data_IF_728165549933
#
_entry.id   IF_728165549933
#
_cell.length_a   1.000
_cell.length_b   1.000
_cell.length_c   1.000
_cell.angle_alpha   90.00
_cell.angle_beta   90.00
_cell.angle_gamma   90.00
#
_symmetry.space_group_name_H-M   'P 1'
#
loop_
_entity.id
_entity.type
_entity.pdbx_description
1 polymer ?
#
# COMPACT_ATOMS: atom_id res chain seq x y z
N UNK A 1 5.95 78.52 -7.70
CA UNK A 1 5.36 78.30 -8.50
C UNK A 1 5.08 76.93 -9.07
N UNK A 2 3.97 76.91 -9.39
CA UNK A 2 3.26 75.67 -9.77
C UNK A 2 2.61 74.03 -8.68
N UNK A 3 1.82 74.45 -8.29
CA UNK A 3 0.37 74.18 -8.27
C UNK A 3 0.07 72.46 -7.67
N UNK A 4 -0.45 72.58 -6.74
CA UNK A 4 -1.53 71.60 -6.11
C UNK A 4 -2.30 70.67 -7.28
N UNK A 5 -2.04 69.43 -7.26
CA UNK A 5 -3.31 68.39 -7.70
C UNK A 5 -3.71 67.43 -6.45
N UNK A 6 -4.69 67.52 -5.79
CA UNK A 6 -6.12 67.00 -6.54
C UNK A 6 -6.30 65.59 -5.78
N UNK A 7 -6.92 65.83 -4.96
CA UNK A 7 -7.26 64.54 -3.78
C UNK A 7 -8.53 64.18 -4.38
N UNK A 8 -8.41 63.23 -5.24
CA UNK A 8 -9.62 62.62 -5.69
C UNK A 8 -10.20 61.33 -4.71
N UNK A 9 -11.72 62.22 -4.14
CA UNK A 9 -12.37 61.60 -3.60
C UNK A 9 -13.03 60.15 -4.47
N UNK A 10 -13.21 58.94 -3.47
CA UNK A 10 -13.22 57.85 -3.63
C UNK A 10 -14.49 57.75 -2.87
N UNK A 11 -16.24 57.71 -3.97
CA UNK A 11 -16.91 57.35 -3.83
C UNK A 11 -17.01 56.10 -3.33
N UNK A 12 -18.13 56.45 -2.37
CA UNK A 12 -18.46 54.55 -1.49
C UNK A 12 -19.38 53.85 -2.25
N UNK A 13 -18.74 53.13 -2.43
CA UNK A 13 -19.31 51.43 -3.23
C UNK A 13 -20.66 51.48 -2.16
N UNK A 14 -21.68 51.09 -3.43
CA UNK A 14 -23.15 50.54 -2.79
C UNK A 14 -23.50 50.05 -1.46
N UNK A 15 -24.03 49.69 -1.03
CA UNK A 15 -23.73 48.47 -0.03
C UNK A 15 -24.59 47.37 -0.31
N UNK A 16 -24.61 46.97 -1.90
CA UNK A 16 -25.05 45.81 -2.32
C UNK A 16 -23.78 44.66 -2.26
N UNK A 17 -22.45 45.50 -2.09
CA UNK A 17 -21.52 44.45 -2.42
C UNK A 17 -21.06 43.58 -1.22
N UNK A 18 -21.49 44.31 0.10
CA UNK A 18 -20.93 43.22 1.28
C UNK A 18 -21.56 42.27 1.65
N UNK A 19 -22.84 42.00 0.49
CA UNK A 19 -23.74 40.65 0.93
C UNK A 19 -23.27 39.39 0.15
N UNK A 20 -21.46 39.55 -0.62
CA UNK A 20 -21.27 38.39 -1.44
C UNK A 20 -19.74 37.49 -0.83
N UNK A 21 -19.51 38.37 0.54
CA UNK A 21 -18.87 37.45 1.13
C UNK A 21 -18.75 36.77 2.15
N UNK A 22 -19.58 36.30 1.86
CA UNK A 22 -19.84 34.58 2.45
C UNK A 22 -19.65 33.76 1.83
N UNK A 23 -18.75 33.55 1.28
CA UNK A 23 -18.51 32.17 0.51
C UNK A 23 -19.48 31.11 1.80
N UNK A 24 -20.52 30.51 1.36
CA UNK A 24 -20.33 29.32 1.64
C UNK A 24 -19.77 27.92 2.16
N UNK A 25 -18.72 27.98 2.38
CA UNK A 25 -18.40 26.98 2.23
C UNK A 25 -19.18 25.82 2.61
N UNK A 26 -19.53 25.26 1.07
CA UNK A 26 -20.35 24.25 0.80
C UNK A 26 -19.53 22.66 1.15
N UNK A 27 -18.47 22.13 2.09
CA UNK A 27 -18.45 21.28 2.51
C UNK A 27 -19.63 20.43 2.33
N UNK A 28 -19.28 19.45 1.08
CA UNK A 28 -20.69 18.16 0.99
C UNK A 28 -20.84 17.57 2.43
N UNK A 29 -22.59 17.47 2.47
CA UNK A 29 -22.68 17.00 3.72
C UNK A 29 -21.78 15.66 3.92
N UNK A 30 -21.39 15.21 5.53
CA UNK A 30 -20.41 14.40 6.15
C UNK A 30 -21.77 13.31 5.76
N UNK A 31 -21.29 12.57 5.27
CA UNK A 31 -22.14 11.04 4.84
C UNK A 31 -22.16 10.28 6.35
N UNK A 32 -23.60 9.82 6.68
CA UNK A 32 -23.82 8.49 7.69
C UNK A 32 -23.72 7.26 7.12
N UNK A 33 -22.40 6.40 7.72
CA UNK A 33 -22.24 5.18 7.41
C UNK A 33 -22.91 4.14 8.39
N UNK A 34 -24.04 3.24 7.52
CA UNK A 34 -24.12 2.52 8.23
C UNK A 34 -23.58 1.18 8.19
N UNK A 35 -23.14 0.48 9.28
CA UNK A 35 -21.90 -1.10 8.73
C UNK A 35 -23.11 -2.34 9.17
N UNK A 36 -22.86 -2.68 7.94
CA UNK A 36 -23.19 -4.58 7.79
C UNK A 36 -22.28 -5.51 7.45
N UNK A 37 -21.91 -6.35 8.05
CA UNK A 37 -21.23 -7.47 8.11
C UNK A 37 -21.83 -8.99 7.48
N UNK A 38 -21.35 -9.68 7.17
CA UNK A 38 -22.19 -10.91 6.39
C UNK A 38 -21.52 -12.53 6.68
N UNK A 39 -20.89 -12.51 7.96
CA UNK A 39 -19.96 -13.83 7.76
C UNK A 39 -20.83 -14.70 7.97
N UNK A 40 -19.80 -16.02 7.14
CA UNK A 40 -20.27 -17.74 6.73
C UNK A 40 -20.91 -17.89 7.84
N UNK A 41 -21.61 -18.82 7.93
CA UNK A 41 -21.86 -19.92 9.33
C UNK A 41 -20.45 -20.84 9.30
N UNK A 42 -20.16 -21.34 10.54
CA UNK A 42 -19.15 -21.91 10.57
C UNK A 42 -17.50 -21.95 9.82
N UNK A 43 -17.41 -20.48 9.50
CA UNK A 43 -16.36 -19.83 9.06
C UNK A 43 -16.11 -19.29 10.79
N UNK A 44 -14.23 -19.11 10.68
CA UNK A 44 -13.51 -18.61 11.72
C UNK A 44 -14.30 -16.95 12.33
N UNK A 45 -14.64 -16.36 11.12
CA UNK A 45 -14.94 -15.27 10.75
C UNK A 45 -15.93 -14.60 11.66
N UNK A 46 -16.61 -15.47 12.49
CA UNK A 46 -17.78 -15.17 13.09
C UNK A 46 -17.02 -15.16 14.87
N UNK A 47 -16.29 -15.72 14.76
CA UNK A 47 -15.34 -15.11 16.39
C UNK A 47 -14.94 -13.80 16.17
N UNK A 48 -14.64 -13.09 15.24
CA UNK A 48 -13.61 -12.18 14.24
C UNK A 48 -14.40 -10.98 13.83
N UNK A 49 -15.83 -10.89 14.02
CA UNK A 49 -16.79 -10.03 13.49
C UNK A 49 -16.81 -8.63 13.68
N UNK A 50 -16.74 -8.85 14.81
CA UNK A 50 -16.48 -7.27 15.99
C UNK A 50 -15.36 -6.79 15.11
N UNK A 51 -14.59 -7.32 15.00
CA UNK A 51 -13.05 -6.62 14.81
C UNK A 51 -12.97 -6.41 13.50
N UNK A 52 -13.65 -7.36 12.52
CA UNK A 52 -13.71 -6.73 11.32
C UNK A 52 -14.73 -5.69 10.71
N UNK A 53 -15.72 -5.43 11.70
CA UNK A 53 -17.03 -4.00 11.58
C UNK A 53 -15.66 -3.27 12.11
N UNK A 54 -14.60 -3.55 13.18
CA UNK A 54 -13.88 -2.24 13.70
C UNK A 54 -13.33 -1.59 12.59
N UNK A 55 -12.55 -3.10 11.71
CA UNK A 55 -11.63 -2.51 10.60
C UNK A 55 -12.44 -1.77 9.46
N UNK A 56 -13.74 -1.41 9.33
CA UNK A 56 -14.41 -1.38 8.54
C UNK A 56 -15.24 0.24 8.88
N UNK A 57 -15.35 0.48 9.99
CA UNK A 57 -15.42 1.66 11.02
C UNK A 57 -14.18 2.87 10.53
N UNK A 58 -12.79 1.84 10.28
CA UNK A 58 -11.85 2.81 10.29
C UNK A 58 -11.53 2.74 8.61
N UNK A 59 -12.13 2.23 8.01
CA UNK A 59 -12.17 2.58 6.73
C UNK A 59 -13.07 3.41 6.69
N UNK A 60 -14.15 3.21 6.80
CA UNK A 60 -15.00 4.35 6.79
C UNK A 60 -14.87 6.09 7.61
N UNK A 61 -14.21 6.12 8.49
CA UNK A 61 -13.57 7.27 8.67
C UNK A 61 -12.90 7.73 7.97
N UNK A 62 -11.77 6.95 7.61
CA UNK A 62 -10.81 7.08 6.46
C UNK A 62 -11.35 7.76 5.20
N UNK A 63 -12.40 7.24 4.24
CA UNK A 63 -13.38 7.96 3.82
C UNK A 63 -13.90 9.16 3.84
N UNK A 64 -13.88 9.45 5.42
CA UNK A 64 -14.34 10.69 5.54
C UNK A 64 -16.27 11.02 5.69
N UNK A 65 -16.58 9.56 6.20
CA UNK A 65 -17.95 8.88 6.55
C UNK A 65 -17.99 9.23 8.06
N UNK A 66 -18.95 9.79 8.61
CA UNK A 66 -19.48 9.05 9.96
C UNK A 66 -20.47 7.93 10.38
N UNK A 67 -19.81 7.16 11.38
CA UNK A 67 -20.80 5.84 11.21
C UNK A 67 -21.46 5.85 12.37
N UNK A 68 -22.83 5.88 12.28
CA UNK A 68 -23.97 6.16 12.51
C UNK A 68 -24.65 4.94 13.56
N UNK A 69 -23.86 3.51 13.02
CA UNK A 69 -24.35 1.83 13.76
C UNK A 69 -23.91 1.14 12.84
N UNK A 70 -23.67 -0.30 13.57
CA UNK A 70 -23.29 -1.57 12.85
C UNK A 70 -24.32 -2.79 13.26
N UNK A 71 -24.09 -3.14 12.47
CA UNK A 71 -24.44 -5.07 12.27
C UNK A 71 -24.57 -5.79 11.79
N UNK A 72 -24.70 -7.44 11.89
CA UNK A 72 -24.12 -8.41 11.23
C UNK A 72 -25.36 -9.30 10.97
N UNK A 73 -25.28 -10.03 10.08
CA UNK A 73 -26.41 -11.36 9.87
C UNK A 73 -25.11 -12.82 9.59
N UNK A 74 -25.47 -13.72 10.44
CA UNK A 74 -24.37 -14.93 9.73
C UNK A 74 -25.30 -15.46 8.51
N UNK A 75 -24.79 -16.31 7.34
CA UNK A 75 -25.17 -16.37 6.16
C UNK A 75 -24.70 -17.62 6.19
N UNK A 76 -25.79 -18.70 5.75
CA UNK A 76 -25.16 -19.78 5.25
C UNK A 76 -24.35 -20.00 4.17
N UNK A 77 -25.18 -19.00 2.78
CA UNK A 77 -24.72 -18.84 1.04
C UNK A 77 -25.35 -17.60 1.04
N UNK A 78 -24.39 -16.37 0.57
CA UNK A 78 -25.40 -15.55 0.12
C UNK A 78 -26.18 -15.49 -0.91
N UNK A 79 -27.81 -14.55 -0.64
CA UNK A 79 -28.48 -15.00 -1.50
C UNK A 79 -28.15 -14.15 -2.90
N UNK A 80 -28.78 -14.62 -4.09
CA UNK A 80 -28.22 -14.26 -5.12
C UNK A 80 -28.94 -12.69 -4.91
N UNK A 81 -29.44 -12.40 -4.69
CA UNK A 81 -30.64 -11.10 -4.77
C UNK A 81 -30.17 -10.26 -3.36
N UNK A 82 -30.07 -10.64 -2.29
CA UNK A 82 -29.45 -9.21 -1.28
C UNK A 82 -27.88 -9.46 -0.74
N UNK A 83 -27.80 -10.66 -0.89
CA UNK A 83 -26.74 -11.23 -0.23
C UNK A 83 -27.45 -11.72 1.33
N UNK A 84 -28.20 -11.14 1.91
CA UNK A 84 -28.73 -11.06 3.31
C UNK A 84 -29.90 -12.08 3.01
N UNK A 85 -30.64 -12.43 4.26
CA UNK A 85 -32.06 -12.62 3.94
C UNK A 85 -32.79 -11.13 4.06
N UNK A 86 -33.82 -11.86 2.80
CA UNK A 86 -34.83 -11.09 2.93
C UNK A 86 -35.69 -10.05 3.84
N UNK A 87 -35.98 -10.92 5.27
CA UNK A 87 -36.35 -10.62 6.47
C UNK A 87 -35.48 -9.49 7.00
N UNK A 88 -33.94 -10.04 6.66
CA UNK A 88 -33.08 -8.73 7.38
C UNK A 88 -33.03 -7.85 6.58
N UNK A 89 -32.83 -7.91 5.17
CA UNK A 89 -33.26 -6.74 4.66
C UNK A 89 -34.58 -5.93 4.88
N UNK A 90 -35.81 -6.06 5.47
CA UNK A 90 -36.57 -6.00 5.65
C UNK A 90 -36.72 -4.96 6.84
N UNK A 91 -36.28 -5.19 7.69
CA UNK A 91 -35.88 -5.26 9.03
C UNK A 91 -34.69 -3.84 9.39
N UNK A 92 -33.95 -3.80 8.03
CA UNK A 92 -32.76 -2.79 8.19
C UNK A 92 -33.46 -1.54 7.78
N UNK A 93 -34.63 -1.39 7.20
CA UNK A 93 -35.32 0.44 6.66
C UNK A 93 -35.86 0.70 7.88
N UNK A 94 -36.34 -0.26 8.77
CA UNK A 94 -36.61 0.55 9.74
C UNK A 94 -35.13 1.23 10.88
N UNK A 95 -34.77 0.35 10.97
CA UNK A 95 -33.03 0.48 12.03
C UNK A 95 -32.14 1.74 11.30
N UNK A 96 -32.86 1.97 9.65
CA UNK A 96 -31.50 2.73 8.82
C UNK A 96 -31.98 4.23 8.98
N UNK A 97 -33.19 4.18 8.72
CA UNK A 97 -34.18 5.31 9.16
C UNK A 97 -34.24 5.72 10.48
N UNK A 98 -34.25 4.95 11.12
CA UNK A 98 -34.06 6.20 12.85
C UNK A 98 -32.87 6.14 13.15
N UNK A 99 -31.89 5.87 12.01
CA UNK A 99 -30.53 6.57 12.71
C UNK A 99 -30.07 7.32 11.47
N UNK A 100 -30.91 7.71 10.67
CA UNK A 100 -30.62 8.52 9.74
C UNK A 100 -29.22 8.53 8.94
N UNK A 101 -29.57 7.40 8.51
CA UNK A 101 -28.64 6.91 7.22
C UNK A 101 -28.73 7.28 6.26
N UNK A 102 -27.42 7.95 5.65
CA UNK A 102 -27.20 8.29 3.93
C UNK A 102 -26.75 7.27 3.11
N UNK A 103 -25.46 6.66 3.62
CA UNK A 103 -25.10 5.72 3.48
C UNK A 103 -24.93 3.73 4.17
N UNK A 104 -24.93 3.12 3.52
CA UNK A 104 -25.20 1.93 3.64
C UNK A 104 -23.58 1.00 3.25
N UNK A 105 -22.37 0.42 4.09
CA UNK A 105 -21.37 0.30 3.64
C UNK A 105 -21.73 -1.60 3.83
N UNK A 106 -21.04 -2.40 2.83
CA UNK A 106 -21.05 -3.62 3.45
C UNK A 106 -19.10 -4.40 3.70
N UNK A 107 -19.02 -5.14 4.17
CA UNK A 107 -18.06 -5.88 4.59
C UNK A 107 -17.45 -6.68 4.04
N UNK A 108 -18.46 -7.48 2.84
CA UNK A 108 -18.57 -8.27 1.89
C UNK A 108 -18.53 -7.34 0.45
N UNK A 109 -17.87 -8.06 -0.81
CA UNK A 109 -17.61 -7.71 -1.57
C UNK A 109 -19.55 -8.41 -2.11
N UNK A 110 -20.00 -7.11 -3.06
CA UNK A 110 -21.40 -7.24 -3.70
C UNK A 110 -21.19 -7.90 -5.36
N UNK A 111 -21.63 -8.44 -5.53
CA UNK A 111 -22.08 -8.42 -7.05
C UNK A 111 -23.04 -7.08 -7.38
N UNK A 112 -22.81 -6.86 -9.31
CA UNK A 112 -23.49 -5.82 -9.30
C UNK A 112 -25.28 -5.90 -9.28
N UNK A 113 -25.58 -7.23 -9.39
CA UNK A 113 -26.80 -7.24 -9.00
C UNK A 113 -27.64 -7.20 -7.46
N UNK A 114 -26.33 -7.69 -6.40
CA UNK A 114 -27.04 -7.06 -4.97
C UNK A 114 -26.69 -5.99 -4.48
N UNK A 115 -25.58 -5.09 -5.07
CA UNK A 115 -25.80 -3.93 -4.67
C UNK A 115 -26.94 -2.85 -5.73
N UNK A 116 -27.64 -2.83 -6.77
CA UNK A 116 -28.46 -2.30 -7.11
C UNK A 116 -29.66 -2.64 -6.70
N UNK A 117 -29.80 -4.13 -6.43
CA UNK A 117 -30.91 -4.72 -5.45
C UNK A 117 -31.07 -4.12 -4.45
N UNK A 118 -29.93 -3.89 -3.25
CA UNK A 118 -30.05 -3.43 -1.99
C UNK A 118 -30.37 -1.69 -1.89
N UNK A 119 -29.80 -0.65 -2.80
CA UNK A 119 -30.03 0.56 -3.55
C UNK A 119 -31.46 1.04 -3.57
N UNK A 120 -32.26 0.18 -4.30
CA UNK A 120 -33.54 0.01 -5.08
C UNK A 120 -33.92 -0.54 -3.66
N UNK A 121 -34.18 -1.18 -2.54
CA UNK A 121 -35.11 -1.50 -1.88
C UNK A 121 -34.80 -1.15 -0.49
N UNK A 122 -33.98 -0.64 0.10
CA UNK A 122 -33.91 0.16 1.13
C UNK A 122 -33.48 2.03 0.45
N UNK A 123 -33.53 2.20 -0.55
CA UNK A 123 -33.73 3.63 -1.08
C UNK A 123 -32.27 4.30 -0.43
N UNK A 124 -31.25 3.64 -0.29
CA UNK A 124 -30.17 4.34 0.20
C UNK A 124 -29.00 4.25 -0.50
N UNK A 125 -27.77 4.95 -0.86
CA UNK A 125 -26.48 4.61 -1.78
C UNK A 125 -25.73 3.29 -0.68
N UNK A 126 -25.67 2.49 -1.49
CA UNK A 126 -24.77 1.17 -0.99
C UNK A 126 -23.68 1.10 -1.74
N UNK A 127 -22.67 1.08 -0.69
CA UNK A 127 -21.27 0.63 -1.18
C UNK A 127 -20.59 -0.71 -0.22
N UNK A 128 -20.07 -1.47 -1.35
CA UNK A 128 -19.24 -2.63 -0.85
C UNK A 128 -17.72 -1.98 -0.21
N UNK A 129 -16.96 -2.95 0.32
CA UNK A 129 -15.45 -2.91 1.13
C UNK A 129 -14.67 -2.46 -0.10
N UNK A 130 -14.88 -3.32 -1.35
CA UNK A 130 -13.74 -2.89 -3.03
C UNK A 130 -14.16 -1.01 -2.85
N UNK A 131 -15.37 -0.78 -3.09
CA UNK A 131 -15.09 0.71 -3.66
C UNK A 131 -15.29 1.72 -2.71
N UNK A 132 -15.22 1.26 -1.50
CA UNK A 132 -14.65 2.16 -0.07
C UNK A 132 -13.03 2.39 -0.01
N UNK A 133 -12.88 1.05 -0.44
CA UNK A 133 -11.04 1.14 -0.47
C UNK A 133 -10.72 1.94 -1.43
N UNK A 134 -11.29 1.80 -3.01
CA UNK A 134 -11.22 2.44 -3.96
C UNK A 134 -11.03 4.20 -4.38
N UNK A 135 -12.48 4.18 -3.24
CA UNK A 135 -12.82 6.04 -2.34
C UNK A 135 -11.03 6.39 -2.01
N UNK A 136 -10.94 5.60 -1.28
CA UNK A 136 -9.71 5.95 0.04
C UNK A 136 -8.93 5.76 -1.07
N UNK A 137 -8.39 5.56 -1.90
CA UNK A 137 -6.76 5.36 -2.99
C UNK A 137 -7.01 6.77 -4.06
N UNK A 138 -8.18 7.07 -4.10
CA UNK A 138 -8.61 7.78 -5.56
C UNK A 138 -8.28 9.56 -4.35
N UNK A 139 -8.57 9.60 -3.31
CA UNK A 139 -8.15 10.30 -2.54
C UNK A 139 -6.30 10.48 -2.03
N UNK A 140 -5.56 9.80 -2.09
CA UNK A 140 -4.70 9.39 -2.02
C UNK A 140 -3.86 9.18 -2.93
N UNK A 141 -4.03 8.73 -4.13
CA UNK A 141 -3.27 9.29 -5.30
C UNK A 141 -2.76 10.18 -5.54
N UNK A 142 -1.23 10.92 -5.24
CA UNK A 142 -0.57 11.94 -5.66
C UNK A 142 0.11 11.66 -7.08
N UNK A 143 0.73 10.93 -7.18
CA UNK A 143 1.94 10.40 -8.16
C UNK A 143 1.00 10.69 -9.52
N UNK A 144 1.37 10.55 -11.01
CA UNK A 144 0.82 10.15 -11.72
C UNK A 144 0.71 9.19 -11.91
N UNK A 145 1.57 8.06 -11.65
CA UNK A 145 1.25 6.49 -11.92
C UNK A 145 0.22 6.00 -11.02
N UNK A 146 0.43 6.27 -9.86
CA UNK A 146 -0.68 6.00 -8.72
C UNK A 146 -2.13 6.52 -9.19
N UNK A 147 -2.49 7.74 -9.99
CA UNK A 147 -3.80 8.16 -10.39
C UNK A 147 -3.86 7.07 -11.60
N UNK A 148 -3.17 6.64 -12.85
CA UNK A 148 -3.52 5.78 -13.51
C UNK A 148 -3.86 4.74 -12.81
N UNK A 149 -3.33 4.38 -12.02
CA UNK A 149 -3.43 2.89 -11.22
C UNK A 149 -5.05 2.98 -10.86
N UNK A 150 -5.03 3.74 -9.79
CA UNK A 150 -6.36 3.98 -9.50
C UNK A 150 -7.92 4.50 -10.58
N UNK A 151 -7.47 4.86 -11.55
CA UNK A 151 -8.53 5.43 -12.52
C UNK A 151 -8.48 4.02 -13.58
N UNK A 152 -7.77 3.28 -13.74
CA UNK A 152 -7.86 1.55 -13.99
C UNK A 152 -8.80 0.57 -13.51
N UNK A 153 -8.15 0.49 -11.83
CA UNK A 153 -9.11 -0.04 -10.81
C UNK A 153 -10.22 0.48 -10.23
N UNK A 154 -10.79 1.75 -10.92
CA UNK A 154 -12.23 2.47 -10.74
C UNK A 154 -12.97 1.55 -11.88
N UNK A 155 -12.31 1.58 -13.43
CA UNK A 155 -12.92 1.40 -14.56
C UNK A 155 -13.16 -0.06 -14.53
N UNK A 156 -12.52 -0.86 -14.05
CA UNK A 156 -12.59 -2.65 -13.85
C UNK A 156 -13.56 -2.67 -13.33
N UNK A 157 -13.39 -1.91 -11.95
CA UNK A 157 -14.84 -2.33 -11.01
C UNK A 157 -16.02 -1.95 -11.38
N UNK A 158 -16.25 -0.45 -12.00
CA UNK A 158 -17.24 0.15 -12.87
C UNK A 158 -17.72 -0.51 -13.78
N UNK A 159 -17.05 -1.30 -14.86
CA UNK A 159 -17.22 -1.94 -16.05
C UNK A 159 -18.49 -2.80 -15.81
N UNK A 160 -17.71 -4.00 -14.97
CA UNK A 160 -19.40 -4.87 -14.67
C UNK A 160 -20.87 -4.19 -13.77
N UNK A 161 -20.60 -3.23 -13.76
CA UNK A 161 -22.03 -2.56 -12.48
C UNK A 161 -22.17 -1.65 -13.98
N UNK A 162 -21.97 -0.97 -15.20
CA UNK A 162 -22.99 -0.63 -15.85
C UNK A 162 -23.84 -0.97 -16.34
N UNK A 163 -23.85 -1.84 -16.59
CA UNK A 163 -25.00 -2.63 -17.65
C UNK A 163 -26.32 -2.73 -16.93
N UNK A 164 -26.72 -2.23 -15.79
CA UNK A 164 -27.32 -2.06 -14.79
C UNK A 164 -27.86 -0.81 -14.58
N UNK A 165 -27.40 0.57 -14.19
CA UNK A 165 -27.33 1.47 -14.01
C UNK A 165 -28.46 2.54 -15.01
N UNK A 166 -28.64 1.54 -16.22
CA UNK A 166 -29.36 1.81 -17.72
C UNK A 166 -30.61 1.55 -17.92
N UNK A 167 -31.10 0.60 -16.80
CA UNK A 167 -32.38 -0.19 -16.69
C UNK A 167 -33.77 0.71 -16.56
N UNK A 168 -33.20 1.88 -15.93
CA UNK A 168 -34.01 3.13 -15.46
C UNK A 168 -34.47 3.70 -16.43
N UNK A 169 -33.70 4.21 -18.04
CA UNK A 169 -34.14 4.49 -18.59
C UNK A 169 -34.29 3.57 -20.16
N UNK A 170 -34.32 2.46 -19.90
CA UNK A 170 -34.95 2.16 -21.42
C UNK A 170 -36.34 1.52 -21.40
N UNK A 171 -36.61 2.01 -20.02
CA UNK A 171 -38.30 1.61 -19.29
C UNK A 171 -38.92 2.33 -20.31
N UNK A 172 -38.92 3.83 -20.16
CA UNK A 172 -39.44 5.12 -20.62
C UNK A 172 -40.14 4.80 -21.99
N UNK A 173 -39.12 4.31 -23.33
CA UNK A 173 -39.52 4.16 -24.70
C UNK A 173 -39.31 2.88 -25.53
N UNK A 174 -40.50 2.45 -25.55
CA UNK A 174 -40.08 0.85 -26.32
C UNK A 174 -41.18 -0.20 -26.54
N UNK A 175 -41.97 0.31 -27.77
CA UNK A 175 -42.88 -0.72 -28.47
C UNK A 175 -41.74 -1.99 -28.86
N UNK A 176 -43.03 -3.35 -28.86
CA UNK A 176 -42.03 -4.99 -29.46
C UNK A 176 -41.29 -4.52 -30.34
N UNK A 177 -39.98 -4.80 -30.26
CA UNK A 177 -39.38 -4.87 -31.42
C UNK A 177 -37.88 -3.58 -31.98
N UNK A 178 -37.97 -2.85 -31.18
CA UNK A 178 -36.96 -1.64 -31.62
C UNK A 178 -36.33 -1.70 -30.37
N UNK A 179 -34.44 -2.09 -30.91
CA UNK A 179 -33.45 -1.48 -29.98
C UNK A 179 -34.00 0.00 -29.35
N UNK A 180 -33.79 0.27 -28.21
CA UNK A 180 -34.23 1.39 -27.96
C UNK A 180 -33.01 2.02 -27.71
N UNK A 181 -32.82 3.58 -27.82
CA UNK A 181 -31.61 4.52 -27.79
C UNK A 181 -30.36 4.14 -26.55
N UNK A 182 -31.31 3.47 -25.29
CA UNK A 182 -30.78 3.57 -24.36
C UNK A 182 -29.38 2.05 -24.20
N UNK A 183 -29.44 1.11 -24.95
CA UNK A 183 -29.08 -0.14 -25.13
C UNK A 183 -27.25 0.27 -26.58
N UNK A 184 -28.12 0.97 -27.11
CA UNK A 184 -26.97 1.47 -28.28
C UNK A 184 -26.14 2.42 -27.36
N UNK A 185 -26.27 2.98 -26.19
CA UNK A 185 -25.69 4.14 -25.80
C UNK A 185 -24.96 3.75 -24.67
N UNK A 186 -25.64 2.62 -23.71
CA UNK A 186 -24.91 1.47 -22.88
C UNK A 186 -23.66 0.86 -23.40
N UNK A 187 -23.91 0.10 -24.96
CA UNK A 187 -22.42 -0.40 -25.87
C UNK A 187 -21.33 0.63 -26.15
N UNK A 188 -22.09 1.94 -25.92
CA UNK A 188 -21.20 2.78 -26.55
C UNK A 188 -20.06 3.06 -25.44
N UNK A 189 -20.82 3.22 -24.19
CA UNK A 189 -20.02 3.61 -22.74
C UNK A 189 -19.11 2.53 -22.39
N UNK A 190 -19.69 0.99 -22.26
CA UNK A 190 -19.45 0.06 -22.38
C UNK A 190 -17.66 0.27 -23.11
N UNK A 191 -18.01 0.25 -24.32
CA UNK A 191 -16.95 0.43 -25.35
C UNK A 191 -15.98 1.41 -25.55
N UNK A 192 -16.45 2.73 -24.57
CA UNK A 192 -15.67 4.11 -24.45
C UNK A 192 -14.51 3.55 -22.91
N UNK A 193 -15.10 2.89 -22.38
CA UNK A 193 -14.34 1.81 -20.70
C UNK A 193 -13.56 1.48 -21.12
N UNK A 194 -13.84 0.50 -22.16
CA UNK A 194 -13.01 -0.43 -22.34
C UNK A 194 -11.76 0.11 -23.28
N UNK A 195 -11.91 1.03 -23.61
CA UNK A 195 -10.98 1.46 -24.59
C UNK A 195 -9.88 2.45 -23.65
N UNK A 196 -10.43 3.00 -22.75
CA UNK A 196 -9.75 3.88 -22.00
C UNK A 196 -9.21 3.20 -21.12
N UNK A 197 -9.71 1.95 -20.54
CA UNK A 197 -9.14 0.64 -19.69
C UNK A 197 -7.56 0.18 -20.52
N UNK A 198 -7.42 -0.15 -21.96
CA UNK A 198 -6.62 -0.48 -22.72
C UNK A 198 -6.08 0.68 -23.17
N UNK A 199 -6.00 2.01 -22.64
CA UNK A 199 -5.11 2.88 -22.91
C UNK A 199 -4.24 3.39 -21.97
N UNK A 200 -5.16 2.67 -20.68
CA UNK A 200 -4.66 3.43 -19.47
C UNK A 200 -3.46 1.93 -18.83
N UNK A 201 -3.62 0.56 -18.93
CA UNK A 201 -2.78 -0.53 -19.53
C UNK A 201 -1.62 -0.05 -20.04
N UNK A 202 -1.51 0.27 -20.81
CA UNK A 202 -0.72 1.21 -21.86
C UNK A 202 0.47 1.72 -21.62
N UNK A 203 -0.17 2.74 -20.88
CA UNK A 203 0.20 3.78 -20.17
C UNK A 203 1.38 3.56 -18.81
N UNK A 204 0.92 2.22 -17.91
CA UNK A 204 1.45 1.73 -16.87
C UNK A 204 2.66 1.06 -17.45
N UNK A 205 2.26 0.16 -18.14
CA UNK A 205 3.36 -0.59 -19.29
C UNK A 205 4.20 0.40 -19.72
N UNK A 206 4.37 1.53 -20.50
CA UNK A 206 5.09 2.08 -20.87
C UNK A 206 6.27 3.15 -19.51
N UNK A 207 5.37 3.59 -18.40
CA UNK A 207 6.20 3.72 -16.78
C UNK A 207 6.87 2.68 -16.15
N UNK A 208 6.55 1.44 -16.53
CA UNK A 208 7.52 0.64 -15.83
C UNK A 208 8.81 0.31 -16.90
N UNK A 209 8.40 0.20 -18.12
CA UNK A 209 9.29 -0.07 -18.93
C UNK A 209 10.84 1.21 -18.73
N UNK A 210 10.15 2.34 -18.36
CA UNK A 210 11.31 3.95 -18.10
C UNK A 210 11.43 3.22 -17.14
N UNK A 211 10.55 2.84 -15.88
CA UNK A 211 11.72 2.71 -14.58
C UNK A 211 12.32 1.44 -14.82
N UNK A 212 12.12 0.54 -15.21
CA UNK A 212 13.63 -0.46 -16.12
C UNK A 212 14.73 -0.49 -15.98
N UNK A 213 14.59 0.86 -17.46
CA UNK A 213 15.67 1.41 -17.62
C UNK A 213 16.40 2.34 -17.02
N UNK A 214 15.54 2.79 -16.37
CA UNK A 214 16.38 3.82 -15.30
C UNK A 214 17.15 3.45 -14.14
N UNK A 215 16.76 2.22 -13.88
CA UNK A 215 17.66 0.97 -12.89
C UNK A 215 18.65 0.49 -13.35
N UNK A 216 18.89 0.73 -15.18
CA UNK A 216 19.93 -0.71 -14.95
C UNK A 216 21.35 0.79 -14.93
N UNK A 217 21.07 1.84 -15.30
CA UNK A 217 22.07 2.42 -14.91
C UNK A 217 23.12 2.96 -13.53
N UNK A 218 21.88 2.56 -12.02
CA UNK A 218 22.29 2.90 -10.96
C UNK A 218 23.30 1.56 -10.46
N UNK A 219 23.49 2.08 -9.40
CA UNK A 219 25.03 1.61 -8.68
C UNK A 219 23.97 0.86 -8.05
N UNK A 220 24.28 -0.75 -8.23
CA UNK A 220 23.35 -1.57 -7.63
C UNK A 220 23.81 -2.01 -5.63
N UNK A 221 23.25 -0.84 -5.21
CA UNK A 221 22.73 -0.73 -3.98
C UNK A 221 22.07 -1.99 -3.02
N UNK A 222 22.03 -2.74 -1.78
CA UNK A 222 20.92 -3.32 -1.45
C UNK A 222 19.90 -2.99 -1.12
N UNK A 223 18.66 -3.35 -1.45
CA UNK A 223 17.41 -2.55 -1.07
C UNK A 223 16.65 -3.62 -0.38
N UNK A 224 15.65 -3.20 0.40
CA UNK A 224 14.86 -3.51 1.16
C UNK A 224 13.51 -2.70 0.35
N UNK A 225 12.31 -3.74 1.29
CA UNK A 225 10.60 -3.04 1.14
C UNK A 225 10.21 -3.66 2.19
N UNK A 226 9.39 -2.29 2.27
CA UNK A 226 8.73 -2.82 3.93
C UNK A 226 7.27 -3.30 3.20
N UNK A 227 7.05 -4.16 4.28
CA UNK A 227 5.51 -5.08 3.82
C UNK A 227 4.89 -5.03 4.68
N UNK A 228 3.56 -5.18 4.57
CA UNK A 228 2.66 -5.63 6.17
C UNK A 228 1.38 -4.47 5.76
N UNK A 229 0.64 -4.85 6.82
CA UNK A 229 -0.93 -4.70 6.98
C UNK A 229 -1.02 -3.11 6.81
N UNK A 230 -1.75 -2.40 6.66
CA UNK A 230 -2.48 -0.93 6.48
C UNK A 230 -1.81 -0.57 8.32
N UNK A 231 -1.60 0.06 8.34
CA UNK A 231 -1.43 1.02 9.54
C UNK A 231 -0.63 0.31 10.69
N UNK A 232 0.12 -0.90 10.36
CA UNK A 232 1.35 -1.43 10.78
C UNK A 232 2.42 -0.39 11.42
N UNK A 233 2.71 0.66 10.55
CA UNK A 233 3.37 1.74 10.98
C UNK A 233 4.89 1.60 9.77
N UNK A 234 4.51 0.98 9.11
CA UNK A 234 5.59 1.17 8.14
C UNK A 234 5.94 2.38 7.34
N UNK A 235 5.50 3.62 7.05
CA UNK A 235 5.55 4.91 7.03
C UNK A 235 6.61 5.43 8.26
N UNK A 236 6.25 4.91 9.56
CA UNK A 236 6.46 5.80 11.17
C UNK A 236 8.33 5.17 10.72
N UNK A 237 8.31 3.54 10.58
CA UNK A 237 9.07 2.93 10.66
C UNK A 237 10.43 3.61 9.46
N UNK A 238 10.09 3.98 8.35
CA UNK A 238 11.30 4.51 7.62
C UNK A 238 11.68 5.86 7.70
N UNK A 239 10.90 6.32 8.52
CA UNK A 239 11.35 8.00 8.97
C UNK A 239 11.96 7.81 10.23
N UNK A 240 11.85 6.45 11.28
CA UNK A 240 12.65 6.30 12.35
C UNK A 240 14.14 5.73 11.84
N UNK A 241 14.26 5.02 10.68
CA UNK A 241 15.43 4.55 9.91
C UNK A 241 16.16 5.52 9.24
N UNK A 242 15.15 6.35 8.63
CA UNK A 242 16.18 7.33 7.70
C UNK A 242 16.59 8.70 8.34
N UNK A 243 16.17 8.84 8.86
CA UNK A 243 16.41 10.01 10.03
C UNK A 243 15.35 11.70 9.24
N UNK A 244 15.20 11.19 8.48
CA UNK A 244 14.39 12.34 7.14
C UNK A 244 12.62 12.38 7.10
N UNK A 245 12.25 13.34 7.16
CA UNK A 245 10.32 13.99 7.31
C UNK A 245 9.86 12.84 6.67
N UNK A 246 8.95 12.35 6.81
CA UNK A 246 8.12 11.13 6.36
C UNK A 246 7.07 11.94 6.62
N UNK A 247 6.21 11.60 5.73
CA UNK A 247 4.38 12.40 6.13
C UNK A 247 3.95 11.02 6.68
N UNK A 248 3.40 11.22 7.95
CA UNK A 248 2.75 9.64 8.63
C UNK A 248 1.37 9.63 8.82
N UNK A 249 0.23 9.58 9.06
CA UNK A 249 -1.08 9.67 9.66
C UNK A 249 -1.57 8.19 10.19
N UNK A 250 -2.14 8.13 11.18
CA UNK A 250 -2.46 7.08 11.38
C UNK A 250 -3.95 7.24 11.26
N UNK A 251 -4.25 6.73 10.34
CA UNK A 251 -5.46 6.08 9.21
C UNK A 251 -4.59 5.14 7.75
N UNK A 252 -6.19 4.38 7.82
CA UNK A 252 -5.72 3.12 6.40
C UNK A 252 -5.15 3.84 5.49
N UNK A 253 -4.35 3.01 4.85
CA UNK A 253 -4.04 3.44 3.78
C UNK A 253 -2.83 5.16 3.71
N UNK A 254 -2.88 5.28 4.68
CA UNK A 254 -1.63 6.30 4.64
C UNK A 254 -0.76 6.81 3.57
N UNK A 255 0.00 5.37 3.23
CA UNK A 255 0.68 5.67 1.77
C UNK A 255 0.34 4.91 0.78
N UNK A 256 -0.12 5.63 -0.08
CA UNK A 256 -0.48 4.61 -1.43
C UNK A 256 0.91 5.00 -3.21
N UNK A 257 1.34 5.98 -2.53
CA UNK A 257 2.94 6.10 -3.51
C UNK A 257 3.70 5.66 -2.60
N UNK A 258 4.71 4.91 -3.29
CA UNK A 258 6.22 4.36 -3.02
C UNK A 258 6.89 5.53 -2.56
N UNK A 259 7.37 5.36 -1.46
CA UNK A 259 8.81 6.22 -0.97
C UNK A 259 9.92 6.05 -0.72
N UNK A 260 11.10 5.97 -1.38
CA UNK A 260 11.98 5.23 -1.48
C UNK A 260 13.02 6.41 -0.24
N UNK A 261 14.12 6.03 0.35
CA UNK A 261 15.09 6.20 1.35
C UNK A 261 16.08 5.58 1.10
N UNK A 262 17.51 6.56 1.71
CA UNK A 262 18.57 5.51 1.95
C UNK A 262 18.56 5.92 3.86
N UNK A 263 19.04 4.43 4.09
CA UNK A 263 19.01 4.53 5.24
C UNK A 263 20.77 3.45 5.49
N UNK A 264 21.58 4.65 6.49
CA UNK A 264 22.66 4.00 7.25
C UNK A 264 22.62 3.17 8.07
N UNK A 265 23.03 1.99 7.64
CA UNK A 265 23.25 1.11 9.06
C UNK A 265 24.32 0.37 9.53
N UNK A 266 25.30 1.91 9.41
CA UNK A 266 26.84 1.60 9.98
C UNK A 266 27.79 0.81 9.26
N UNK A 267 29.16 1.12 9.41
CA UNK A 267 29.98 0.34 8.87
C UNK A 267 30.38 0.51 7.18
N UNK A 268 30.31 2.21 7.25
CA UNK A 268 29.65 2.23 5.58
C UNK A 268 28.57 1.28 4.72
N UNK A 269 27.83 0.42 5.48
CA UNK A 269 26.53 -0.13 4.65
C UNK A 269 25.14 1.26 4.36
N UNK A 270 24.95 0.75 3.37
CA UNK A 270 23.64 1.65 2.75
C UNK A 270 22.63 1.04 2.20
N UNK A 271 21.41 0.95 3.16
CA UNK A 271 20.26 0.06 2.00
C UNK A 271 19.08 1.29 1.73
N UNK A 272 18.73 1.26 0.41
CA UNK A 272 17.32 1.78 -0.23
C UNK A 272 15.98 0.74 0.65
N UNK A 273 15.66 1.82 1.30
CA UNK A 273 14.35 1.28 1.90
C UNK A 273 12.98 1.77 1.56
N UNK A 274 12.34 1.11 0.71
CA UNK A 274 11.12 1.64 -0.15
C UNK A 274 9.80 1.19 1.05
N UNK A 275 9.00 2.46 1.30
CA UNK A 275 7.59 2.07 2.04
C UNK A 275 6.71 1.74 0.77
N UNK A 276 5.75 0.98 1.25
CA UNK A 276 5.32 -0.19 0.06
C UNK A 276 3.24 0.35 0.90
N UNK A 277 2.73 0.06 -0.07
CA UNK A 277 1.08 -0.04 -0.01
C UNK A 277 0.81 -0.74 1.35
N UNK A 278 0.27 -0.73 2.21
CA UNK A 278 -0.50 -1.51 3.32
C UNK A 278 -1.59 -2.29 2.75
N UNK A 279 -1.00 -3.80 3.31
CA UNK A 279 -2.14 -4.68 3.15
C UNK A 279 -3.38 -4.75 3.51
N UNK A 280 -4.41 -5.18 3.24
CA UNK A 280 -6.11 -5.59 4.15
C UNK A 280 -6.59 -6.56 4.03
N UNK A 281 -7.44 -7.58 4.88
CA UNK A 281 -8.26 -8.31 4.53
C UNK A 281 -9.06 -7.87 3.65
N UNK A 282 -9.46 -9.14 2.33
CA UNK A 282 -10.69 -8.98 1.51
C UNK A 282 -9.91 -7.94 0.54
N UNK A 283 -8.84 -7.74 0.14
CA UNK A 283 -8.33 -7.19 -0.75
C UNK A 283 -8.98 -8.01 -2.23
N UNK A 284 -9.43 -7.07 -3.42
CA UNK A 284 -9.89 -7.72 -4.44
C UNK A 284 -8.71 -8.30 -5.54
N UNK A 285 -8.39 -8.90 -6.25
CA UNK A 285 -7.22 -9.31 -7.13
C UNK A 285 -7.19 -8.21 -7.81
N UNK A 286 -8.30 -7.67 -8.44
CA UNK A 286 -8.20 -6.80 -8.88
C UNK A 286 -7.37 -5.49 -9.04
N UNK A 287 -7.51 -5.24 -7.66
CA UNK A 287 -6.63 -3.98 -6.86
C UNK A 287 -5.49 -4.53 -6.68
N UNK A 288 -5.18 -5.72 -6.36
CA UNK A 288 -3.30 -6.19 -6.64
C UNK A 288 -2.89 -6.13 -7.91
N UNK A 289 -3.46 -6.48 -9.18
CA UNK A 289 -2.92 -6.06 -10.10
C UNK A 289 -2.70 -5.25 -10.52
N UNK A 290 -3.91 -3.85 -10.41
CA UNK A 290 -3.48 -2.57 -10.64
C UNK A 290 -2.72 -1.61 -9.57
N UNK A 291 -2.39 -2.41 -8.68
CA UNK A 291 -1.09 -1.57 -7.76
C UNK A 291 0.31 -3.02 -8.24
N UNK A 292 0.08 -3.50 -9.12
CA UNK A 292 1.35 -4.26 -9.55
C UNK A 292 2.70 -3.44 -9.21
N UNK A 293 2.75 -2.57 -9.81
CA UNK A 293 4.07 -1.49 -10.14
C UNK A 293 4.40 -1.38 -8.89
N UNK A 294 3.44 -0.54 -7.83
CA UNK A 294 4.05 -0.51 -6.43
C UNK A 294 4.46 -1.51 -5.67
N UNK A 295 3.99 -3.09 -5.98
CA UNK A 295 4.19 -3.75 -5.52
C UNK A 295 5.42 -4.80 -6.17
N UNK A 296 6.11 -4.39 -7.63
CA UNK A 296 7.08 -4.41 -8.48
C UNK A 296 8.20 -4.01 -7.61
N UNK A 297 8.39 -2.70 -6.52
CA UNK A 297 9.43 -2.63 -5.06
C UNK A 297 9.64 -3.52 -4.80
N UNK A 298 8.53 -4.75 -4.13
CA UNK A 298 9.28 -5.63 -3.12
C UNK A 298 9.49 -6.94 -3.94
N UNK A 299 8.79 -6.91 -5.05
CA UNK A 299 9.63 -7.90 -5.91
C UNK A 299 11.43 -7.89 -6.74
N UNK A 300 11.33 -6.49 -6.29
CA UNK A 300 13.02 -6.50 -6.91
C UNK A 300 14.26 -6.25 -5.94
N UNK A 301 13.18 -5.88 -4.70
CA UNK A 301 14.07 -5.76 -3.10
C UNK A 301 14.77 -7.25 -3.05
N UNK A 302 15.68 -6.92 -2.56
CA UNK A 302 16.59 -7.91 -1.97
C UNK A 302 16.12 -8.20 -0.74
N UNK A 303 15.59 -7.88 -0.06
CA UNK A 303 15.12 -8.27 1.59
C UNK A 303 13.62 -7.46 1.66
N UNK A 304 12.81 -8.13 2.04
CA UNK A 304 11.71 -7.59 2.63
C UNK A 304 11.91 -7.74 4.29
N UNK A 305 11.18 -6.44 4.97
CA UNK A 305 10.70 -5.95 5.87
C UNK A 305 9.65 -6.16 6.30
N UNK A 306 8.93 -7.40 6.91
CA UNK A 306 7.78 -7.21 6.77
C UNK A 306 7.30 -6.80 8.10
N UNK A 307 6.53 -5.26 8.51
CA UNK A 307 6.12 -5.22 9.50
C UNK A 307 4.67 -5.34 10.06
N UNK A 308 5.01 -5.73 11.25
CA UNK A 308 3.59 -6.62 12.26
C UNK A 308 3.02 -5.09 13.15
N UNK A 309 2.17 -4.95 13.28
CA UNK A 309 1.53 -4.79 14.36
C UNK A 309 1.26 -5.51 15.78
N UNK A 310 2.31 -5.40 16.97
CA UNK A 310 2.47 -6.58 17.77
C UNK A 310 1.38 -6.34 18.61
N UNK A 311 1.00 -5.02 18.93
CA UNK A 311 -0.39 -4.83 19.76
C UNK A 311 -1.70 -5.48 19.19
N UNK A 312 -1.85 -5.07 17.79
CA UNK A 312 -2.96 -5.52 17.55
C UNK A 312 -3.35 -7.24 17.84
N UNK A 313 -4.85 -7.29 18.54
CA UNK A 313 -5.11 -8.72 19.25
C UNK A 313 -5.64 -9.65 17.97
N UNK A 314 -5.60 -9.10 16.64
CA UNK A 314 -5.57 -10.65 15.73
C UNK A 314 -3.53 -9.77 14.69
N UNK A 315 -2.81 -9.88 14.99
CA UNK A 315 -1.80 -9.80 14.61
C UNK A 315 -1.17 -10.89 13.80
N UNK A 316 -1.90 -12.09 14.53
CA UNK A 316 -1.31 -13.77 13.73
C UNK A 316 -2.01 -13.05 12.57
N UNK A 317 -3.90 -13.47 12.68
CA UNK A 317 -4.54 -13.05 11.26
C UNK A 317 -4.06 -12.12 9.92
N UNK A 318 -3.24 -11.14 10.26
CA UNK A 318 -2.82 -10.24 9.78
C UNK A 318 -1.81 -10.50 8.80
N UNK A 319 -0.47 -11.48 9.50
CA UNK A 319 0.09 -12.06 9.19
C UNK A 319 -0.07 -12.54 7.84
N UNK A 320 -1.04 -13.58 8.58
CA UNK A 320 -1.19 -14.37 7.29
C UNK A 320 -2.10 -14.01 5.96
N UNK A 321 -2.66 -13.08 6.05
CA UNK A 321 -2.87 -12.12 5.49
C UNK A 321 -2.35 -11.72 3.97
N UNK A 322 -1.06 -10.78 4.73
CA UNK A 322 0.25 -10.43 4.13
C UNK A 322 0.67 -12.11 3.24
N UNK A 323 1.43 -12.46 4.18
CA UNK A 323 1.71 -13.93 3.85
C UNK A 323 0.82 -14.25 2.47
N UNK A 324 -0.13 -14.31 2.53
CA UNK A 324 -1.33 -14.80 1.23
C UNK A 324 -0.85 -14.02 0.40
N UNK A 325 -0.61 -13.10 0.26
CA UNK A 325 -0.40 -12.03 -0.90
C UNK A 325 1.02 -12.31 -1.62
N UNK A 326 1.91 -12.19 -0.57
CA UNK A 326 3.31 -12.43 -0.93
C UNK A 326 3.34 -13.50 -1.70
N UNK A 327 2.53 -14.76 -1.11
CA UNK A 327 2.79 -15.85 -1.74
C UNK A 327 2.21 -15.66 -3.42
N UNK A 328 0.84 -15.28 -3.80
CA UNK A 328 0.08 -14.73 -4.75
C UNK A 328 1.38 -14.06 -5.95
N UNK A 329 1.99 -13.17 -5.19
CA UNK A 329 3.19 -12.50 -5.85
C UNK A 329 4.17 -12.81 -6.34
N UNK A 330 4.64 -14.40 -6.16
CA UNK A 330 5.92 -14.82 -5.87
C UNK A 330 6.86 -14.40 -5.33
N UNK A 331 6.26 -14.34 -4.16
CA UNK A 331 7.92 -13.35 -3.25
C UNK A 331 7.96 -14.32 -1.92
N UNK A 332 7.56 -15.80 -1.94
CA UNK A 332 8.20 -16.43 -1.01
C UNK A 332 9.64 -16.74 -0.69
N UNK A 333 10.31 -16.67 -2.27
CA UNK A 333 11.77 -17.00 -2.18
C UNK A 333 12.65 -15.84 -1.82
N UNK A 334 11.95 -14.71 -1.10
CA UNK A 334 12.85 -13.44 -0.72
C UNK A 334 13.23 -13.90 1.01
N UNK A 335 13.96 -13.39 1.12
CA UNK A 335 14.67 -12.82 2.72
C UNK A 335 13.71 -11.72 3.31
N UNK A 336 13.17 -12.87 4.42
CA UNK A 336 12.24 -11.73 4.88
C UNK A 336 12.60 -11.66 6.37
N UNK A 337 12.73 -10.32 7.29
CA UNK A 337 13.02 -9.88 8.50
C UNK A 337 11.71 -9.58 8.89
N UNK A 338 11.14 -10.20 9.75
CA UNK A 338 9.85 -10.03 10.64
C UNK A 338 9.88 -8.90 11.95
N UNK A 339 9.27 -7.86 11.36
CA UNK A 339 9.67 -6.60 12.27
C UNK A 339 8.18 -6.34 13.06
N UNK A 340 8.54 -6.76 14.15
CA UNK A 340 6.99 -6.76 15.51
C UNK A 340 7.31 -4.52 16.13
N UNK A 341 6.31 -4.20 15.59
CA UNK A 341 6.68 -2.83 15.68
C UNK A 341 5.57 -2.73 17.07
N UNK A 342 5.22 -1.57 17.33
CA UNK A 342 4.55 -0.91 18.61
C UNK A 342 4.74 -1.75 19.64
N UNK A 343 5.82 -2.37 19.64
CA UNK A 343 6.34 -3.15 21.26
C UNK A 343 6.16 -2.38 22.40
N UNK A 344 6.26 -0.95 22.53
CA UNK A 344 5.89 -0.01 23.41
C UNK A 344 4.64 -0.17 24.14
N UNK A 345 3.32 -0.34 23.05
CA UNK A 345 2.21 -1.16 24.06
C UNK A 345 1.76 -2.34 24.51
N UNK A 346 2.87 -3.27 24.02
CA UNK A 346 2.79 -4.84 25.04
C UNK A 346 2.66 -4.56 26.13
N UNK A 347 2.72 -5.47 27.07
CA UNK A 347 2.66 -5.78 28.56
C UNK A 347 4.09 -6.16 28.94
N UNK A 348 4.56 -7.45 28.22
CA UNK A 348 5.80 -7.53 28.27
C UNK A 348 6.33 -8.24 27.21
N UNK A 349 6.73 -7.13 26.51
CA UNK A 349 7.53 -7.30 25.08
C UNK A 349 8.81 -8.32 25.10
N UNK A 350 8.99 -8.88 25.82
CA UNK A 350 10.00 -9.95 25.95
C UNK A 350 9.74 -11.44 26.03
N UNK A 351 8.58 -11.28 26.44
CA UNK A 351 8.07 -12.88 26.62
C UNK A 351 7.27 -13.08 24.90
N UNK A 352 6.75 -11.95 24.66
CA UNK A 352 5.89 -12.03 23.60
C UNK A 352 7.08 -12.32 22.04
N UNK A 353 8.32 -11.63 22.72
CA UNK A 353 9.25 -12.04 21.05
C UNK A 353 9.68 -13.58 21.39
N UNK A 354 9.70 -14.02 22.36
CA UNK A 354 10.54 -15.37 23.08
C UNK A 354 9.30 -16.33 22.38
N UNK A 355 7.66 -15.99 22.07
CA UNK A 355 7.13 -16.60 21.92
C UNK A 355 6.63 -16.81 20.45
N UNK A 356 6.89 -15.53 19.62
CA UNK A 356 7.11 -15.35 18.21
C UNK A 356 8.41 -16.14 17.22
N UNK A 357 9.85 -15.96 18.22
CA UNK A 357 10.81 -16.46 17.41
C UNK A 357 10.55 -18.42 17.72
N UNK A 358 9.82 -18.70 18.34
CA UNK A 358 9.34 -20.09 17.58
C UNK A 358 9.24 -20.51 16.53
N UNK A 359 8.52 -19.50 15.83
CA UNK A 359 7.66 -19.49 14.65
C UNK A 359 8.56 -18.24 13.31
N UNK A 360 9.25 -17.76 13.86
CA UNK A 360 9.86 -16.38 13.28
C UNK A 360 11.35 -15.73 13.96
N UNK A 361 12.83 -17.02 13.70
CA UNK A 361 13.34 -16.79 14.76
C UNK A 361 14.05 -15.59 14.52
N UNK A 362 14.06 -14.82 13.49
CA UNK A 362 15.31 -13.24 12.72
C UNK A 362 13.78 -12.39 13.10
N UNK A 363 12.92 -12.43 14.10
CA UNK A 363 12.14 -11.32 14.51
C UNK A 363 13.05 -10.26 15.42
N UNK A 364 12.49 -8.96 15.05
CA UNK A 364 13.21 -8.21 15.80
C UNK A 364 11.87 -7.06 16.33
N UNK A 365 12.12 -6.91 17.50
CA UNK A 365 11.21 -6.10 18.47
C UNK A 365 11.34 -4.33 18.23
N UNK A 366 10.63 -3.45 17.67
CA UNK A 366 11.11 -2.23 17.22
C UNK A 366 9.54 -1.50 18.01
N UNK A 367 9.49 -0.31 18.11
CA UNK A 367 8.46 0.90 18.89
C UNK A 367 9.09 2.29 17.71
N UNK A 368 8.58 2.89 17.16
CA UNK A 368 8.88 4.03 16.19
C UNK A 368 8.25 5.29 17.03
N UNK A 369 7.95 4.93 18.38
CA UNK A 369 7.62 6.01 19.58
C UNK A 369 8.18 6.08 20.44
N UNK A 370 9.10 5.14 20.80
CA UNK A 370 10.33 4.87 21.84
C UNK A 370 11.76 5.16 21.75
N UNK A 371 11.87 4.61 19.77
CA UNK A 371 12.46 4.35 19.28
C UNK A 371 13.84 3.13 19.97
N UNK A 372 12.73 2.23 20.80
CA UNK A 372 13.55 1.03 21.02
C UNK A 372 13.61 0.11 20.13
N UNK A 373 14.19 -0.41 20.00
CA UNK A 373 14.45 -2.00 18.86
C UNK A 373 15.17 -1.22 17.34
N UNK A 374 15.22 0.18 17.28
CA UNK A 374 15.70 0.27 15.57
C UNK A 374 17.28 0.13 15.46
N UNK A 375 18.40 0.30 16.53
CA UNK A 375 19.47 -0.17 16.54
C UNK A 375 19.33 -1.29 16.07
N UNK A 376 19.02 -2.53 16.93
CA UNK A 376 18.69 -3.77 16.87
C UNK A 376 18.57 -4.06 15.13
N UNK A 377 17.32 -3.52 14.43
CA UNK A 377 16.61 -3.71 12.73
C UNK A 377 18.19 -2.86 12.02
N UNK A 378 18.96 -1.71 13.00
CA UNK A 378 19.75 -1.71 11.59
C UNK A 378 20.99 -2.83 11.88
N UNK A 379 21.57 -3.49 12.86
CA UNK A 379 21.94 -4.68 12.50
C UNK A 379 21.91 -5.54 11.98
N UNK A 380 20.25 -5.79 12.18
CA UNK A 380 20.12 -6.99 11.09
C UNK A 380 19.92 -6.56 9.92
N UNK A 381 19.35 -5.37 9.03
CA UNK A 381 19.69 -4.95 7.78
C UNK A 381 21.28 -5.24 7.76
N UNK A 382 22.10 -4.39 8.63
CA UNK A 382 23.99 -5.00 8.25
C UNK A 382 23.78 -5.91 7.85
N UNK A 383 23.82 -7.30 8.52
CA UNK A 383 24.35 -8.47 8.54
C UNK A 383 23.28 -8.87 7.68
N UNK A 384 21.95 -8.40 6.82
CA UNK A 384 21.45 -8.95 5.27
C UNK A 384 22.23 -8.26 4.32
N UNK A 385 22.90 -7.20 4.64
CA UNK A 385 23.73 -6.26 3.80
C UNK A 385 25.25 -7.36 3.77
N UNK A 386 25.73 -7.63 4.55
CA UNK A 386 26.95 -8.32 4.56
C UNK A 386 26.47 -10.15 4.04
N UNK A 387 25.62 -10.24 4.10
CA UNK A 387 25.13 -11.62 3.13
C UNK A 387 25.06 -11.27 1.93
N UNK A 388 24.49 -10.20 1.32
CA UNK A 388 24.16 -10.14 0.36
C UNK A 388 25.79 -10.12 -0.76
N UNK A 389 26.95 -9.44 -0.16
CA UNK A 389 28.32 -9.23 -0.81
C UNK A 389 28.84 -10.51 -0.32
N UNK A 390 29.29 -11.19 -2.01
CA UNK A 390 30.10 -12.27 -1.57
C UNK A 390 31.44 -12.33 -1.06
N UNK A 391 31.61 -13.27 -0.48
CA UNK A 391 33.18 -13.02 0.02
C UNK A 391 34.28 -13.75 -1.00
N UNK A 392 35.77 -12.90 -1.35
CA UNK A 392 36.22 -13.52 -2.30
C UNK A 392 37.71 -13.21 -1.49
N UNK A 393 38.61 -14.06 -1.94
CA UNK A 393 39.53 -14.03 -1.68
C UNK A 393 40.73 -13.43 -3.57
N UNK A 394 41.02 -12.58 -3.03
CA UNK A 394 42.05 -11.64 -4.22
C UNK A 394 43.31 -11.68 -4.27
N UNK A 395 44.14 -12.24 -5.34
CA UNK A 395 45.53 -11.98 -5.37
C UNK A 395 46.13 -10.97 -5.89
N UNK A 396 46.65 -10.48 -5.14
CA UNK A 396 47.14 -8.78 -5.44
C UNK A 396 48.78 -8.84 -5.14
N UNK A 397 49.65 -8.42 -6.82
CA UNK A 397 51.13 -8.21 -6.46
C UNK A 397 51.52 -7.29 -5.29
N UNK A 398 52.32 -7.44 -4.63
CA UNK A 398 53.31 -6.78 -3.64
C UNK A 398 53.13 -5.15 -3.99
N UNK A 399 53.80 -5.63 -5.73
CA UNK A 399 53.91 -4.02 -6.09
C UNK A 399 52.63 -2.87 -6.18
N UNK A 400 51.70 -4.24 -6.90
CA UNK A 400 50.21 -3.33 -6.35
C UNK A 400 49.86 -2.35 -5.75
N UNK A 401 50.10 -1.42 -4.76
CA UNK A 401 49.92 -0.58 -3.72
C UNK A 401 48.80 0.19 -4.45
N UNK A 402 48.09 -0.15 -5.50
CA UNK A 402 47.21 1.20 -5.87
C UNK A 402 45.94 0.07 -5.55
N UNK A 403 46.12 -1.20 -6.08
CA UNK A 403 44.75 -1.93 -6.62
C UNK A 403 44.77 -2.29 -4.59
N UNK A 404 45.57 -2.04 -4.06
CA UNK A 404 45.39 -2.80 -2.31
C UNK A 404 44.54 -1.47 -1.59
N UNK A 405 45.23 -0.33 -1.95
CA UNK A 405 44.73 0.91 -1.74
C UNK A 405 42.94 0.77 -2.14
N UNK A 406 42.99 0.33 -3.34
CA UNK A 406 41.46 0.45 -3.90
C UNK A 406 40.67 -0.67 -3.27
N UNK A 407 41.09 -1.64 -2.73
CA UNK A 407 40.72 -2.64 -2.05
C UNK A 407 40.02 -2.25 -0.84
N UNK A 408 40.97 -1.71 0.00
CA UNK A 408 40.72 -1.17 1.17
C UNK A 408 39.42 -0.32 1.14
N UNK A 409 39.56 0.81 0.16
CA UNK A 409 38.30 1.78 0.34
C UNK A 409 37.05 1.24 -0.20
N UNK A 410 37.05 0.43 -1.23
CA UNK A 410 36.00 -0.20 -2.11
C UNK A 410 35.14 -1.24 -1.68
N UNK A 411 36.02 -2.61 -0.76
CA UNK A 411 35.26 -3.57 -0.10
C UNK A 411 35.80 -3.65 1.46
N UNK A 412 35.17 -4.32 2.13
CA UNK A 412 35.46 -5.10 3.60
C UNK A 412 36.28 -5.79 3.76
N UNK A 413 37.58 -5.28 3.66
CA UNK A 413 38.44 -6.50 3.63
C UNK A 413 38.69 -7.31 5.27
N UNK A 414 38.08 -8.35 5.14
CA UNK A 414 38.22 -9.22 6.27
C UNK A 414 39.56 -10.09 6.96
N UNK A 415 40.77 -10.57 5.97
CA UNK A 415 42.01 -10.71 6.04
C UNK A 415 42.74 -10.76 5.27
N UNK A 416 44.44 -10.29 5.44
CA UNK A 416 45.22 -10.26 4.60
C UNK A 416 46.54 -10.60 5.03
N UNK A 417 46.80 -11.76 3.82
CA UNK A 417 48.20 -12.59 4.17
C UNK A 417 48.80 -12.11 3.57
N UNK A 418 50.58 -12.01 3.86
CA UNK A 418 51.11 -11.74 2.59
C UNK A 418 52.26 -12.82 2.04
N UNK A 419 52.25 -13.59 1.36
CA UNK A 419 53.14 -14.74 0.72
C UNK A 419 53.71 -14.57 -0.77
N UNK A 420 54.88 -14.74 -0.03
CA UNK A 420 55.77 -15.12 -1.77
C UNK A 420 55.87 -14.02 -2.79
N UNK A 421 54.98 -12.25 -2.49
CA UNK A 421 55.53 -11.68 -3.23
C UNK A 421 54.13 -11.12 -3.38
N UNK A 422 53.06 -12.11 -3.18
CA UNK A 422 51.65 -11.86 -3.44
C UNK A 422 51.10 -11.48 -2.20
N UNK A 423 50.19 -10.88 -2.07
CA UNK A 423 49.19 -10.42 -0.95
C UNK A 423 47.52 -10.96 -1.47
N UNK A 424 47.45 -11.85 -0.50
CA UNK A 424 45.92 -12.39 -0.42
C UNK A 424 45.12 -11.91 0.70
N UNK A 425 43.70 -11.49 -0.32
CA UNK A 425 42.97 -10.37 0.22
C UNK A 425 41.85 -10.88 0.69
N UNK A 426 41.50 -11.58 1.66
CA UNK A 426 39.71 -12.22 1.75
C UNK A 426 38.80 -10.92 2.29
N UNK A 427 37.97 -10.61 0.93
CA UNK A 427 37.06 -9.38 1.09
C UNK A 427 35.76 -9.41 0.75
N UNK A 428 34.85 -8.70 1.71
CA UNK A 428 33.25 -8.64 1.20
C UNK A 428 33.16 -7.79 0.05
N UNK A 429 32.79 -8.22 -0.96
CA UNK A 429 32.73 -7.65 -2.69
C UNK A 429 31.85 -7.31 -3.32
N UNK A 430 31.18 -5.70 -3.61
CA UNK A 430 30.28 -5.93 -4.29
C UNK A 430 30.50 -6.30 -5.69
N UNK A 431 29.34 -7.15 -6.36
CA UNK A 431 29.50 -7.43 -7.89
C UNK A 431 29.84 -6.81 -8.56
N UNK A 432 29.62 -5.45 -8.71
CA UNK A 432 30.31 -4.75 -9.90
C UNK A 432 31.72 -4.71 -9.42
N UNK A 433 32.13 -4.35 -8.27
CA UNK A 433 33.71 -3.98 -8.11
C UNK A 433 34.37 -5.87 -8.66
N UNK A 434 33.86 -6.71 -8.10
CA UNK A 434 34.09 -7.95 -8.31
C UNK A 434 34.21 -8.10 -10.29
N UNK A 435 33.24 -7.53 -10.95
CA UNK A 435 32.90 -7.98 -12.44
C UNK A 435 34.14 -6.73 -12.72
N UNK A 436 34.51 -5.59 -12.21
CA UNK A 436 35.67 -4.92 -12.42
C UNK A 436 36.99 -5.65 -12.40
N UNK A 437 37.51 -6.37 -11.19
CA UNK A 437 38.57 -7.17 -11.27
C UNK A 437 38.79 -7.94 -11.78
N UNK A 438 37.64 -8.92 -12.37
CA UNK A 438 37.64 -10.11 -13.55
C UNK A 438 38.35 -9.41 -14.47
N UNK A 439 37.37 -8.10 -15.01
CA UNK A 439 37.50 -7.50 -16.76
C UNK A 439 38.93 -6.97 -16.51
N UNK A 440 40.00 -6.91 -15.24
CA UNK A 440 41.33 -6.00 -15.27
C UNK A 440 42.27 -7.06 -15.49
N UNK A 441 41.51 -8.78 -15.15
CA UNK A 441 42.75 -9.70 -15.09
C UNK A 441 43.64 -10.01 -13.63
N UNK A 442 42.61 -9.57 -12.11
CA UNK A 442 42.77 -9.74 -11.48
C UNK A 442 42.32 -11.69 -11.14
N UNK A 443 43.05 -11.91 -10.58
CA UNK A 443 42.71 -13.46 -10.25
C UNK A 443 41.77 -13.27 -8.54
N UNK A 444 40.32 -13.60 -8.87
CA UNK A 444 39.76 -13.68 -8.23
C UNK A 444 39.04 -15.00 -7.57
N UNK A 445 39.10 -15.91 -6.40
CA UNK A 445 38.68 -16.77 -6.23
C UNK A 445 36.99 -16.67 -5.28
N UNK A 446 36.02 -17.09 -5.78
CA UNK A 446 34.77 -16.79 -4.53
C UNK A 446 34.56 -17.82 -3.57
N UNK A 447 33.92 -18.18 -2.76
CA UNK A 447 32.99 -19.02 -1.58
C UNK A 447 34.42 -19.35 -0.69
N UNK A 448 35.09 -18.79 -0.47
CA UNK A 448 36.54 -18.70 0.61
C UNK A 448 35.61 -18.77 2.11
N UNK A 449 35.39 -19.57 2.55
CA UNK A 449 35.07 -19.48 4.24
C UNK A 449 36.19 -18.80 4.57
N UNK A 450 36.12 -17.28 5.59
CA UNK A 450 36.77 -16.77 6.37
C UNK A 450 37.81 -17.60 7.47
#
# INVERSE_FOLDING_TARGET
MWRSRGTRCARPLPPYISFIRQLIDIQPPVERAYLIGAPRKGSEEIAQVDEHLDELTRLADTAGAQVVGRTYQRVESPSPRFYLGEGKVEELKGVLAAAGTTLVMFDEGLSPAQGVNLEKHLGLRVMDRTEVILDIFATRARSHEARLQVELAQLEYLLPRLTRMWTHLSRIRGGIGLRGPGETQLETDRRAIRRKIGILRKRLDDVADHRANQRQGRVARPSAALVGYTNAGKSSLLKALSGEDVFVEDRLFATLDTLTREVDVGEGYRFRVTDTVGFIRKLPHHLVASFRATLEEAKEADLLLHVIDAAHPAWEEQVEVVEAVMEEMGLEQKRVVYVLNKCDLLPDPAAFLTQVRERYPHAVLTSTVTAEGVTALRDALRTSAQALRPIAQIRVPVADGKLLAGLHRDAEVLEQVQTDGVVLVTARIEARLLGKLRQNGVDVVLGVEP
#
